data_IF_910024671419
#
_entry.id   IF_910024671419
#
_cell.length_a   1.000
_cell.length_b   1.000
_cell.length_c   1.000
_cell.angle_alpha   90.00
_cell.angle_beta   90.00
_cell.angle_gamma   90.00
#
_symmetry.space_group_name_H-M   'P 1'
#
loop_
_entity.id
_entity.type
_entity.pdbx_description
1 polymer ?
#
# COMPACT_ATOMS: atom_id res chain seq x y z
N UNK A 1 -37.16 15.83 -2.73
CA UNK A 1 -36.31 14.93 -2.13
C UNK A 1 -36.14 13.72 -2.80
N UNK A 2 -34.64 13.83 -2.66
CA UNK A 2 -34.26 12.36 -3.05
C UNK A 2 -32.98 12.27 -1.97
N UNK A 3 -32.72 11.68 -0.99
CA UNK A 3 -32.32 10.93 -0.08
C UNK A 3 -30.84 10.46 -0.68
N UNK A 4 -29.62 11.44 -0.60
CA UNK A 4 -28.15 10.77 -0.93
C UNK A 4 -27.29 10.67 -0.31
N UNK A 5 -27.87 9.83 0.76
CA UNK A 5 -27.14 9.45 2.17
C UNK A 5 -26.61 8.40 1.87
N UNK A 6 -25.24 7.61 2.60
CA UNK A 6 -25.11 6.45 2.28
C UNK A 6 -24.14 6.42 0.96
N UNK A 7 -22.80 6.64 1.32
CA UNK A 7 -21.76 6.17 2.27
C UNK A 7 -20.75 7.52 2.36
N UNK A 8 -20.29 8.65 3.06
CA UNK A 8 -19.37 8.90 3.69
C UNK A 8 -19.31 8.40 4.76
N UNK A 9 -18.56 6.83 4.51
CA UNK A 9 -18.04 5.93 5.46
C UNK A 9 -16.80 7.53 5.73
N UNK A 10 -16.60 8.01 6.95
CA UNK A 10 -15.10 8.30 7.44
C UNK A 10 -13.76 7.65 7.07
N UNK A 11 -13.32 8.22 5.57
CA UNK A 11 -11.96 6.63 5.11
C UNK A 11 -11.09 6.70 6.07
N UNK A 12 -10.93 6.11 6.75
CA UNK A 12 -9.56 6.72 7.60
C UNK A 12 -8.37 7.13 7.31
N UNK A 13 -7.48 7.20 7.62
CA UNK A 13 -6.25 8.02 7.61
C UNK A 13 -4.81 6.71 7.34
N UNK A 14 -4.49 6.74 6.24
CA UNK A 14 -3.32 5.83 5.87
C UNK A 14 -2.10 6.24 6.37
N UNK A 15 -1.81 6.19 7.55
CA UNK A 15 -0.38 6.43 8.48
C UNK A 15 0.59 5.64 7.73
N UNK A 16 2.11 6.11 7.35
CA UNK A 16 3.06 5.21 6.84
C UNK A 16 4.34 6.32 7.79
N UNK A 17 5.36 5.05 7.79
CA UNK A 17 6.25 5.46 8.93
C UNK A 17 7.68 5.84 8.22
N UNK A 18 8.06 6.72 8.71
CA UNK A 18 9.64 7.56 7.97
C UNK A 18 10.24 5.92 8.12
N UNK A 19 10.90 5.36 8.21
CA UNK A 19 12.21 4.39 8.66
C UNK A 19 11.10 2.96 8.95
N UNK A 20 11.09 1.87 8.29
CA UNK A 20 10.77 0.99 8.63
C UNK A 20 11.75 -0.24 9.05
N UNK A 21 11.50 -0.42 10.33
CA UNK A 21 12.66 -2.14 11.46
C UNK A 21 12.29 -2.89 10.19
N UNK A 22 13.51 -4.05 10.08
CA UNK A 22 13.88 -5.09 9.38
C UNK A 22 12.38 -6.57 9.66
N UNK A 23 11.58 -6.53 11.19
CA UNK A 23 10.28 -7.18 11.22
C UNK A 23 9.38 -6.56 10.71
N UNK A 24 9.42 -5.49 10.71
CA UNK A 24 8.42 -4.48 9.95
C UNK A 24 8.04 -4.48 8.22
N UNK A 25 9.35 -4.96 7.87
CA UNK A 25 9.79 -5.17 6.48
C UNK A 25 9.14 -6.52 6.05
N UNK A 26 10.10 -7.38 7.29
CA UNK A 26 9.31 -9.11 7.28
C UNK A 26 8.00 -9.28 6.89
N UNK A 27 7.35 -8.24 7.86
CA UNK A 27 5.81 -8.96 7.82
C UNK A 27 5.26 -7.91 6.88
N UNK A 28 5.51 -7.37 6.31
CA UNK A 28 4.86 -6.33 4.54
C UNK A 28 5.26 -7.13 3.44
N UNK A 29 6.67 -7.79 3.32
CA UNK A 29 7.10 -8.54 2.48
C UNK A 29 6.02 -10.22 2.76
N UNK A 30 5.84 -10.41 3.64
CA UNK A 30 5.09 -11.85 4.24
C UNK A 30 3.51 -11.14 3.33
N UNK A 31 2.81 -10.21 3.72
CA UNK A 31 1.89 -9.85 3.65
C UNK A 31 1.26 -9.69 1.82
N UNK A 32 2.28 -9.06 1.09
CA UNK A 32 2.22 -8.97 -0.12
C UNK A 32 2.76 -9.83 -1.00
N UNK A 33 3.35 -11.20 -0.10
CA UNK A 33 3.31 -12.52 -1.27
C UNK A 33 2.19 -13.09 -1.05
N UNK A 34 1.65 -13.17 0.29
CA UNK A 34 0.29 -13.98 0.54
C UNK A 34 -0.63 -13.46 -0.29
N UNK A 35 -0.62 -11.73 -0.45
CA UNK A 35 -1.66 -11.22 -1.40
C UNK A 35 -1.42 -11.43 -3.00
N UNK A 36 -0.13 -11.49 -3.38
CA UNK A 36 0.37 -11.85 -4.95
C UNK A 36 -0.13 -13.70 -4.84
N UNK A 37 -0.21 -14.43 -3.98
CA UNK A 37 -0.40 -15.69 -3.97
C UNK A 37 -2.45 -15.55 -4.23
N UNK A 38 -2.88 -15.11 -3.74
CA UNK A 38 -4.24 -15.14 -3.26
C UNK A 38 -4.82 -14.52 -4.57
N UNK A 39 -4.28 -13.55 -5.62
CA UNK A 39 -4.42 -13.22 -6.44
C UNK A 39 -3.95 -14.07 -7.81
N UNK A 40 -3.03 -15.33 -7.80
CA UNK A 40 -2.72 -15.51 -8.75
C UNK A 40 -2.07 -14.63 -9.84
N UNK A 41 -1.28 -14.20 -9.69
CA UNK A 41 -0.85 -12.86 -10.66
C UNK A 41 0.89 -12.87 -10.77
N UNK A 42 1.41 -12.37 -11.62
CA UNK A 42 3.09 -12.00 -11.78
C UNK A 42 3.11 -10.59 -10.92
N UNK A 43 4.65 -10.18 -11.35
CA UNK A 43 4.67 -8.88 -10.39
C UNK A 43 4.52 -7.92 -11.03
N UNK A 44 3.74 -8.02 -12.58
CA UNK A 44 4.01 -6.87 -13.59
C UNK A 44 2.26 -6.39 -13.09
N UNK A 45 1.32 -7.39 -13.10
CA UNK A 45 -0.05 -6.95 -12.71
C UNK A 45 -0.22 -7.15 -11.16
N UNK A 46 0.52 -7.27 -10.31
CA UNK A 46 0.58 -6.56 -8.88
C UNK A 46 0.86 -5.19 -8.62
N UNK A 47 1.72 -4.84 -9.41
CA UNK A 47 2.52 -3.26 -9.41
C UNK A 47 1.20 -2.58 -9.84
N UNK A 48 0.84 -2.95 -10.88
CA UNK A 48 -0.64 -2.47 -11.64
C UNK A 48 -1.51 -2.11 -10.86
N UNK A 49 -2.01 -3.15 -9.77
CA UNK A 49 -2.91 -3.11 -9.03
C UNK A 49 -2.29 -1.83 -7.67
N UNK A 50 -1.07 -2.27 -7.43
CA UNK A 50 -0.61 -1.05 -6.03
C UNK A 50 -0.57 -0.27 -6.68
N UNK A 51 -0.15 0.33 -7.53
CA UNK A 51 -0.19 1.69 -8.65
C UNK A 51 -1.75 1.78 -8.41
N UNK A 52 -2.47 1.68 -9.21
CA UNK A 52 -3.92 1.86 -9.11
C UNK A 52 -4.47 2.32 -8.18
N UNK A 53 -4.76 1.25 -6.96
CA UNK A 53 -5.33 1.74 -5.65
C UNK A 53 -4.38 2.34 -4.99
N UNK A 54 -3.26 2.73 -5.12
CA UNK A 54 -2.61 3.76 -3.80
C UNK A 54 -2.32 5.19 -4.64
N UNK A 55 -2.80 5.33 -5.86
CA UNK A 55 -2.92 6.31 -6.51
C UNK A 55 -4.48 6.55 -6.07
N UNK A 56 -5.28 5.68 -6.42
CA UNK A 56 -6.93 6.52 -6.36
C UNK A 56 -6.97 6.71 -4.59
N UNK A 57 -6.02 6.21 -3.47
CA UNK A 57 -6.37 6.71 -2.18
C UNK A 57 -5.32 7.68 -1.45
N UNK A 58 -4.45 8.27 -2.82
CA UNK A 58 -2.99 9.20 -2.47
C UNK A 58 -3.37 10.19 -1.69
N UNK A 59 -4.66 10.97 -1.30
CA UNK A 59 -5.16 12.04 -0.89
C UNK A 59 -4.93 11.77 1.11
N UNK A 60 -5.42 10.22 1.16
CA UNK A 60 -5.54 9.68 2.77
C UNK A 60 -3.98 9.25 2.94
N UNK A 61 -2.90 8.94 2.55
CA UNK A 61 -2.38 8.53 3.13
C UNK A 61 -1.31 9.59 3.35
N UNK A 62 -0.68 9.68 4.58
CA UNK A 62 -0.34 10.43 5.74
C UNK A 62 0.96 10.19 6.25
N UNK A 63 2.21 10.77 5.94
CA UNK A 63 3.43 10.73 6.81
C UNK A 63 3.75 11.45 8.06
N UNK A 64 4.45 10.71 8.73
CA UNK A 64 4.94 11.28 9.90
C UNK A 64 5.16 12.84 10.12
N UNK A 65 5.37 13.31 9.20
CA UNK A 65 5.81 15.55 9.04
C UNK A 65 4.14 15.91 8.88
N UNK A 66 3.44 14.88 8.58
CA UNK A 66 1.79 15.62 7.99
C UNK A 66 1.87 15.96 6.56
N UNK A 67 2.75 15.71 5.87
CA UNK A 67 2.84 15.62 4.31
C UNK A 67 1.67 14.46 3.64
N UNK A 68 1.03 15.22 3.08
CA UNK A 68 -0.29 14.06 2.58
C UNK A 68 0.51 13.27 1.29
N UNK A 69 0.09 12.34 0.52
CA UNK A 69 0.72 11.38 -0.38
C UNK A 69 1.88 10.71 -0.71
N UNK A 70 2.01 10.00 -1.44
CA UNK A 70 3.02 9.36 -1.83
C UNK A 70 2.72 8.91 -3.49
N UNK A 71 3.86 8.82 -3.69
CA UNK A 71 4.36 8.75 -5.44
C UNK A 71 4.10 7.35 -5.96
N UNK A 72 3.24 6.89 -6.14
CA UNK A 72 3.12 5.54 -6.43
C UNK A 72 3.97 4.84 -7.47
N UNK A 73 4.67 5.50 -8.67
CA UNK A 73 5.26 5.64 -9.57
C UNK A 73 6.76 5.03 -9.35
N UNK A 74 7.29 5.80 -8.26
CA UNK A 74 8.86 5.29 -7.72
C UNK A 74 8.59 3.88 -7.52
N UNK A 75 7.54 3.02 -7.63
CA UNK A 75 7.48 1.69 -7.02
C UNK A 75 7.53 1.42 -8.25
N UNK A 76 9.00 -0.12 -8.67
CA UNK A 76 9.09 0.01 -9.42
C UNK A 76 8.94 -1.94 -9.59
N UNK A 77 9.67 -2.44 -10.93
CA UNK A 77 9.19 -3.90 -10.85
C UNK A 77 10.01 -4.62 -10.19
N UNK A 78 11.36 -4.07 -10.45
CA UNK A 78 12.75 -4.52 -9.51
C UNK A 78 12.72 -4.64 -8.31
N UNK A 79 12.02 -3.60 -7.67
CA UNK A 79 11.77 -3.42 -6.09
C UNK A 79 10.76 -4.48 -5.55
N UNK A 80 10.01 -4.48 -6.58
CA UNK A 80 9.16 -5.52 -5.75
C UNK A 80 9.41 -7.50 -5.88
N UNK A 81 10.31 -7.40 -6.91
CA UNK A 81 11.35 -8.68 -6.93
C UNK A 81 12.31 -8.26 -5.79
N UNK A 82 12.78 -7.14 -5.71
CA UNK A 82 13.97 -7.21 -4.64
C UNK A 82 13.26 -8.00 -3.26
N UNK A 83 12.38 -6.82 -3.06
CA UNK A 83 11.56 -7.32 -1.89
C UNK A 83 11.15 -8.51 -1.50
N UNK A 84 10.41 -9.14 -2.46
CA UNK A 84 9.83 -10.11 -2.12
C UNK A 84 10.87 -11.62 -2.23
N UNK A 85 11.88 -11.43 -2.37
CA UNK A 85 13.40 -11.79 -2.94
C UNK A 85 14.09 -11.72 -1.17
N UNK A 86 13.80 -10.76 -0.04
CA UNK A 86 14.49 -10.25 0.97
C UNK A 86 15.24 -9.25 0.80
N UNK A 87 15.50 -8.49 -0.45
CA UNK A 87 16.35 -7.56 -0.34
C UNK A 87 15.81 -6.14 0.01
N UNK A 88 16.97 -5.34 1.23
CA UNK A 88 16.72 -3.87 1.04
C UNK A 88 15.98 -3.06 -0.24
N UNK A 89 15.00 -2.28 0.37
CA UNK A 89 14.14 -1.40 -0.18
C UNK A 89 14.15 -0.06 0.56
N UNK A 90 14.24 0.81 -0.36
CA UNK A 90 14.52 2.54 0.02
C UNK A 90 12.86 2.34 0.95
N UNK A 91 12.74 3.27 2.44
CA UNK A 91 11.43 3.35 2.77
C UNK A 91 10.56 4.10 2.11
N UNK A 92 10.75 4.99 1.19
CA UNK A 92 9.64 5.52 0.35
C UNK A 92 8.87 4.62 -0.73
N UNK A 93 9.22 3.77 -1.23
CA UNK A 93 8.93 2.66 -1.90
C UNK A 93 8.03 1.76 -0.71
N UNK A 94 8.80 1.82 0.23
CA UNK A 94 8.15 0.67 1.82
C UNK A 94 6.52 1.55 1.74
N UNK A 95 6.63 2.34 2.26
CA UNK A 95 5.36 3.01 2.01
C UNK A 95 4.19 3.32 1.29
N UNK A 96 4.82 2.98 0.19
CA UNK A 96 3.87 2.59 -1.01
C UNK A 96 2.87 1.27 -0.67
N UNK A 97 4.03 0.36 -0.33
CA UNK A 97 3.05 -1.41 -0.06
C UNK A 97 2.54 -1.57 0.97
N UNK A 98 2.84 -0.40 2.26
CA UNK A 98 2.31 -0.06 3.22
C UNK A 98 0.88 0.12 3.49
N UNK A 99 1.09 1.55 2.95
CA UNK A 99 -0.04 1.71 2.41
C UNK A 99 -1.25 0.86 1.41
N UNK A 100 -0.34 0.75 0.06
CA UNK A 100 -1.30 -0.59 -0.50
C UNK A 100 -2.05 -1.74 0.60
N UNK A 101 -1.49 -2.00 1.36
CA UNK A 101 -2.10 -3.61 2.17
C UNK A 101 -2.77 -2.70 3.53
N UNK A 102 -2.77 -1.42 4.18
CA UNK A 102 -3.71 -1.06 4.74
C UNK A 102 -4.96 -0.67 4.30
N UNK A 103 -4.91 -0.21 2.94
CA UNK A 103 -6.36 -0.06 1.96
C UNK A 103 -7.19 -1.41 2.00
N UNK A 104 -6.26 -2.58 1.62
CA UNK A 104 -6.80 -3.77 1.30
C UNK A 104 -7.25 -4.31 2.83
N UNK A 105 -6.67 -3.96 3.87
CA UNK A 105 -7.45 -4.64 5.23
C UNK A 105 -8.88 -3.64 5.44
N UNK A 106 -8.79 -2.42 5.09
CA UNK A 106 -10.25 -1.69 5.43
C UNK A 106 -10.76 -1.89 4.59
N UNK A 107 -10.86 -2.58 3.01
CA UNK A 107 -12.07 -3.42 2.70
C UNK A 107 -12.30 -4.29 2.85
N UNK A 108 -11.26 -5.70 3.89
CA UNK A 108 -11.85 -6.59 4.55
C UNK A 108 -12.54 -6.86 5.37
N UNK A 109 -12.91 -5.25 6.16
CA UNK A 109 -13.30 -4.95 7.45
C UNK A 109 -15.06 -4.42 6.99
N UNK A 110 -16.09 -4.90 7.78
CA UNK A 110 -17.60 -4.85 7.19
C UNK A 110 -17.59 -3.61 7.95
#
# INVERSE_FOLDING_TARGET
MLHTSLANTEKQIIEVKYIYSPSERDALRQALTERKLELDVGVPTLLAEIHDLVSAHRKRVCKPSGELGVYAEQLQPKNIYGFLSGRRMEDPRVQIIDAYLQILDERKKP
#
